data_IF_973758159887
#
_entry.id   IF_973758159887
#
_cell.length_a   1.000
_cell.length_b   1.000
_cell.length_c   1.000
_cell.angle_alpha   90.00
_cell.angle_beta   90.00
_cell.angle_gamma   90.00
#
_symmetry.space_group_name_H-M   'P 1'
#
loop_
_entity.id
_entity.type
_entity.pdbx_description
1 polymer ?
#
# COMPACT_ATOMS: atom_id res chain seq x y z
N UNK A 1 -32.30 57.20 -18.99
CA UNK A 1 -32.52 56.06 -18.46
C UNK A 1 -31.51 55.44 -18.03
N UNK A 2 -31.11 55.41 -16.44
CA UNK A 2 -29.98 54.69 -16.11
C UNK A 2 -29.83 52.98 -16.01
N UNK A 3 -29.17 52.59 -16.35
CA UNK A 3 -29.03 51.13 -16.37
C UNK A 3 -28.63 50.65 -15.38
N UNK A 4 -29.52 50.03 -14.96
CA UNK A 4 -28.83 48.78 -13.36
C UNK A 4 -28.43 48.12 -13.75
N UNK A 5 -27.15 47.83 -13.27
CA UNK A 5 -25.90 46.57 -13.33
C UNK A 5 -26.57 45.87 -12.02
N UNK A 6 -27.41 44.75 -12.26
CA UNK A 6 -27.70 43.80 -11.55
C UNK A 6 -26.68 43.03 -11.58
N UNK A 7 -25.57 43.09 -9.89
CA UNK A 7 -24.20 42.24 -9.25
C UNK A 7 -25.24 41.01 -8.69
N UNK A 8 -25.15 39.92 -9.91
CA UNK A 8 -25.22 38.36 -9.02
C UNK A 8 -23.94 38.09 -8.86
N UNK A 9 -24.53 38.23 -7.17
CA UNK A 9 -23.66 37.17 -6.31
C UNK A 9 -23.81 35.76 -6.40
N UNK A 10 -22.76 35.19 -7.15
CA UNK A 10 -22.48 34.06 -7.35
C UNK A 10 -22.18 33.21 -6.17
N UNK A 11 -22.82 32.78 -4.94
CA UNK A 11 -22.57 32.28 -3.36
C UNK A 11 -21.63 31.21 -4.06
N UNK A 12 -20.64 30.80 -4.13
CA UNK A 12 -19.54 29.59 -4.35
C UNK A 12 -19.64 29.19 -2.93
N UNK A 13 -21.00 28.35 -2.57
CA UNK A 13 -20.35 27.74 -1.30
C UNK A 13 -19.10 26.98 -1.38
N UNK A 14 -17.98 27.09 -0.67
CA UNK A 14 -16.92 26.14 -0.86
C UNK A 14 -16.82 24.60 -0.24
N UNK A 15 -17.24 23.60 -1.38
CA UNK A 15 -17.46 22.24 -1.42
C UNK A 15 -16.22 21.59 -0.37
N UNK A 16 -16.10 21.97 1.28
CA UNK A 16 -15.11 21.44 1.62
C UNK A 16 -15.29 19.93 1.34
N UNK A 17 -14.12 19.28 0.76
CA UNK A 17 -14.23 18.18 1.13
C UNK A 17 -13.70 17.67 2.57
N UNK A 18 -14.32 17.26 3.33
CA UNK A 18 -14.45 16.25 5.13
C UNK A 18 -13.66 15.35 5.04
N UNK A 19 -12.45 15.30 5.71
CA UNK A 19 -11.98 14.27 5.87
C UNK A 19 -12.81 13.21 6.19
N UNK A 20 -12.11 11.34 5.94
CA UNK A 20 -13.05 10.22 6.08
C UNK A 20 -13.78 10.69 7.81
N UNK A 21 -15.10 9.91 7.62
CA UNK A 21 -16.16 10.19 9.19
C UNK A 21 -16.00 8.82 8.99
N UNK A 22 -16.29 8.53 10.54
CA UNK A 22 -16.39 7.68 11.27
C UNK A 22 -17.86 6.31 10.83
N UNK A 23 -18.99 7.26 9.91
CA UNK A 23 -19.77 6.50 9.73
C UNK A 23 -19.67 5.75 8.25
N UNK A 24 -18.33 6.40 7.95
CA UNK A 24 -18.41 6.18 6.83
C UNK A 24 -17.23 4.85 6.42
N UNK A 25 -16.74 4.08 7.83
CA UNK A 25 -15.76 3.35 8.21
C UNK A 25 -16.48 1.75 8.27
N UNK A 26 -16.06 1.21 7.54
CA UNK A 26 -16.60 -0.18 7.58
C UNK A 26 -15.49 -1.17 8.20
N UNK A 27 -15.81 -1.82 9.38
CA UNK A 27 -14.79 -2.76 10.27
C UNK A 27 -15.07 -4.41 9.91
N UNK A 28 -14.15 -5.15 9.60
CA UNK A 28 -14.50 -6.65 9.20
C UNK A 28 -13.34 -7.60 10.40
N UNK A 29 -14.06 -8.55 10.96
CA UNK A 29 -13.64 -8.99 12.20
C UNK A 29 -13.71 -10.33 11.80
N UNK A 30 -12.63 -11.29 12.14
CA UNK A 30 -12.78 -12.85 12.21
C UNK A 30 -13.19 -13.29 13.59
N UNK A 31 -14.60 -13.87 12.87
CA UNK A 31 -15.03 -14.58 14.28
C UNK A 31 -14.49 -16.14 14.47
N UNK A 32 -13.68 -16.79 13.37
CA UNK A 32 -12.48 -18.16 14.27
C UNK A 32 -11.75 -17.37 15.24
N UNK A 33 -11.06 -16.18 15.09
CA UNK A 33 -9.94 -15.69 15.69
C UNK A 33 -10.49 -15.27 16.92
N UNK A 34 -10.06 -16.05 18.61
CA UNK A 34 -10.39 -15.10 19.55
C UNK A 34 -10.17 -13.80 19.88
N UNK A 35 -10.63 -12.69 20.38
CA UNK A 35 -10.18 -11.37 20.36
C UNK A 35 -10.36 -10.21 19.93
N UNK A 36 -10.72 -11.41 18.11
CA UNK A 36 -10.71 -10.20 16.94
C UNK A 36 -12.07 -9.36 17.12
N UNK A 37 -13.33 -9.87 17.30
CA UNK A 37 -14.65 -9.66 17.80
C UNK A 37 -14.33 -8.35 18.78
N UNK A 38 -13.90 -8.69 19.96
CA UNK A 38 -13.87 -7.76 21.01
C UNK A 38 -12.84 -6.63 20.83
N UNK A 39 -12.00 -6.74 19.98
CA UNK A 39 -11.32 -5.70 19.36
C UNK A 39 -11.66 -4.64 18.32
N UNK A 40 -12.68 -5.03 17.38
CA UNK A 40 -13.50 -4.34 16.38
C UNK A 40 -14.25 -3.75 17.17
N UNK A 41 -14.90 -4.14 18.22
CA UNK A 41 -15.58 -3.39 19.35
C UNK A 41 -15.49 -1.95 20.15
N UNK A 42 -13.76 -2.78 20.44
CA UNK A 42 -13.39 -1.26 21.29
C UNK A 42 -12.82 -0.44 20.33
N UNK A 43 -12.37 -0.45 19.09
CA UNK A 43 -11.97 0.49 17.82
C UNK A 43 -12.97 0.93 17.45
N UNK A 44 -14.44 0.78 16.95
CA UNK A 44 -15.73 1.17 16.79
C UNK A 44 -15.62 1.94 18.21
N UNK A 45 -16.21 1.71 19.21
CA UNK A 45 -16.85 2.74 20.02
C UNK A 45 -16.04 3.62 20.34
N UNK A 46 -14.23 3.11 20.58
CA UNK A 46 -13.19 4.64 20.65
C UNK A 46 -13.18 5.71 19.30
N UNK A 47 -13.77 5.79 18.10
CA UNK A 47 -13.98 5.97 17.04
C UNK A 47 -15.14 6.80 17.09
N UNK A 48 -16.61 6.19 17.66
CA UNK A 48 -17.86 6.52 17.47
C UNK A 48 -18.34 6.21 15.91
N UNK A 49 -17.88 4.89 15.76
CA UNK A 49 -18.17 3.83 14.34
C UNK A 49 -19.47 3.42 14.45
N UNK A 50 -20.45 3.50 13.92
CA UNK A 50 -21.56 3.10 14.20
C UNK A 50 -21.46 1.42 14.33
N UNK A 51 -22.42 0.76 15.60
CA UNK A 51 -22.07 -0.60 15.57
C UNK A 51 -22.32 -1.59 14.68
N UNK A 52 -23.50 -1.03 13.52
CA UNK A 52 -24.08 -1.51 12.34
C UNK A 52 -23.01 -2.07 11.35
N UNK A 53 -22.07 -0.87 11.22
CA UNK A 53 -20.84 -1.28 10.45
C UNK A 53 -19.76 -2.23 11.02
N UNK A 54 -19.99 -3.14 11.60
CA UNK A 54 -18.96 -4.54 11.55
C UNK A 54 -19.70 -5.40 10.87
N UNK A 55 -18.87 -5.76 10.56
CA UNK A 55 -19.02 -7.43 9.65
C UNK A 55 -18.33 -8.51 9.71
N UNK A 56 -18.98 -9.80 10.55
CA UNK A 56 -18.37 -10.98 10.81
C UNK A 56 -17.87 -11.72 10.13
N UNK A 57 -16.88 -11.87 9.34
CA UNK A 57 -16.43 -13.24 8.29
C UNK A 57 -15.98 -14.60 9.22
N UNK A 58 -16.12 -15.57 9.13
CA UNK A 58 -15.35 -16.63 9.06
C UNK A 58 -14.08 -17.37 7.94
N UNK A 59 -13.16 -16.68 8.46
CA UNK A 59 -11.60 -17.26 7.37
C UNK A 59 -10.84 -18.21 8.39
N UNK A 60 -9.57 -18.15 7.56
CA UNK A 60 -8.42 -19.04 8.07
C UNK A 60 -7.49 -17.49 9.26
N UNK A 61 -6.81 -18.66 10.29
CA UNK A 61 -6.21 -17.72 10.92
C UNK A 61 -4.95 -17.60 10.80
N UNK A 62 -4.27 -18.12 9.32
CA UNK A 62 -3.08 -18.10 8.75
C UNK A 62 -3.08 -16.56 8.12
N UNK A 63 -1.53 -16.37 7.85
CA UNK A 63 -1.24 -15.24 7.33
C UNK A 63 -1.60 -15.19 5.84
N UNK A 64 -1.95 -17.03 5.25
CA UNK A 64 -2.47 -16.99 3.42
C UNK A 64 -3.67 -17.46 3.46
N UNK A 65 -4.83 -17.07 2.53
CA UNK A 65 -5.82 -17.32 2.36
C UNK A 65 -5.86 -18.01 0.99
N UNK A 66 -6.57 -18.95 0.61
CA UNK A 66 -6.61 -19.34 -1.14
C UNK A 66 -7.94 -18.58 -2.06
N UNK A 67 -7.29 -18.44 -2.60
CA UNK A 67 -8.12 -17.50 -4.07
C UNK A 67 -9.85 -17.48 -3.47
N UNK A 68 -10.13 -18.90 -3.61
CA UNK A 68 -11.13 -19.53 -3.69
C UNK A 68 -11.69 -18.84 -2.09
N UNK A 69 -11.43 -19.26 -1.08
CA UNK A 69 -11.17 -18.83 0.38
C UNK A 69 -12.11 -17.69 0.39
N UNK A 70 -11.05 -16.19 0.33
CA UNK A 70 -10.96 -14.94 -0.28
C UNK A 70 -12.21 -14.70 -1.13
N UNK A 71 -12.37 -15.13 -1.94
CA UNK A 71 -13.71 -14.96 -2.70
C UNK A 71 -15.12 -14.96 -1.89
N UNK A 72 -15.23 -16.60 -1.37
CA UNK A 72 -16.53 -17.06 -0.43
C UNK A 72 -16.36 -16.74 0.54
N UNK A 73 -15.35 -16.42 1.50
CA UNK A 73 -15.62 -16.05 3.17
C UNK A 73 -15.36 -14.86 2.83
N UNK A 74 -14.49 -13.60 2.48
CA UNK A 74 -14.35 -12.66 2.83
C UNK A 74 -15.15 -11.52 1.89
N UNK A 75 -14.75 -11.64 0.49
CA UNK A 75 -14.77 -11.03 -0.33
C UNK A 75 -16.29 -10.27 -0.63
N UNK A 76 -17.13 -11.45 -0.77
CA UNK A 76 -18.53 -11.99 -0.91
C UNK A 76 -19.16 -11.55 0.38
N UNK A 77 -19.25 -11.45 1.38
CA UNK A 77 -19.85 -10.95 2.63
C UNK A 77 -19.44 -9.43 2.48
N UNK A 78 -18.32 -9.09 2.38
CA UNK A 78 -18.02 -7.83 2.26
C UNK A 78 -18.64 -7.18 1.37
N UNK A 79 -18.84 -7.28 0.04
CA UNK A 79 -19.15 -6.81 -1.28
C UNK A 79 -21.13 -6.89 -0.79
N UNK A 80 -21.76 -7.65 -0.06
CA UNK A 80 -22.85 -8.13 0.47
C UNK A 80 -23.78 -6.84 0.91
N UNK A 81 -22.41 -6.45 2.15
CA UNK A 81 -22.71 -5.54 3.06
C UNK A 81 -22.71 -3.93 2.54
N UNK A 82 -22.04 -3.97 1.89
CA UNK A 82 -21.53 -2.89 0.85
C UNK A 82 -22.80 -2.53 0.17
N UNK A 83 -23.04 -3.55 -0.90
CA UNK A 83 -24.38 -2.82 -2.10
C UNK A 83 -25.73 -2.99 -0.94
N UNK A 84 -25.90 -3.62 0.50
CA UNK A 84 -27.07 -3.17 1.08
C UNK A 84 -26.85 -1.97 1.46
N UNK A 85 -25.71 -1.44 1.84
CA UNK A 85 -25.44 0.04 2.38
C UNK A 85 -26.36 0.96 1.11
N UNK A 86 -25.49 0.91 0.15
CA UNK A 86 -25.79 1.32 -1.51
C UNK A 86 -25.22 2.90 -0.91
N UNK A 87 -25.31 3.79 -2.48
CA UNK A 87 -24.82 5.08 -2.36
C UNK A 87 -25.07 5.78 -1.34
N UNK A 88 -26.55 5.95 -0.61
CA UNK A 88 -26.91 6.85 0.34
C UNK A 88 -26.39 6.45 1.56
N UNK A 89 -25.04 5.50 2.02
CA UNK A 89 -24.60 5.67 3.02
C UNK A 89 -23.16 5.09 2.52
N UNK A 90 -22.50 6.12 1.60
CA UNK A 90 -21.06 5.79 1.22
C UNK A 90 -20.22 5.35 2.51
N UNK A 91 -19.44 4.48 1.86
CA UNK A 91 -18.27 3.37 2.33
C UNK A 91 -16.84 4.39 1.96
N UNK A 92 -16.10 5.15 2.90
CA UNK A 92 -14.77 5.36 2.62
C UNK A 92 -13.75 4.48 2.86
N UNK A 93 -13.45 3.77 3.60
CA UNK A 93 -12.44 2.83 3.87
C UNK A 93 -13.09 1.47 4.81
N UNK A 94 -12.36 0.47 4.68
CA UNK A 94 -12.68 -0.58 5.31
C UNK A 94 -11.85 -0.96 6.51
N UNK A 95 -11.83 -1.18 7.47
CA UNK A 95 -11.03 -2.01 8.36
C UNK A 95 -10.73 -2.74 8.30
N UNK A 96 -9.35 -4.28 8.59
CA UNK A 96 -8.87 -5.28 8.92
C UNK A 96 -8.83 -5.53 10.08
N UNK A 97 -9.87 -6.26 11.01
CA UNK A 97 -8.97 -6.34 12.74
C UNK A 97 -8.16 -7.77 12.56
N UNK A 98 -7.48 -7.90 13.53
CA UNK A 98 -6.40 -9.00 14.06
C UNK A 98 -7.33 -9.69 13.74
N UNK A 99 -5.89 -10.68 13.51
CA UNK A 99 -6.61 -12.22 12.89
C UNK A 99 -7.48 -12.59 11.54
N UNK A 100 -7.24 -11.51 10.44
CA UNK A 100 -7.56 -11.88 9.21
C UNK A 100 -6.07 -11.82 8.54
N UNK A 101 -6.44 -12.75 7.29
CA UNK A 101 -4.81 -13.47 6.60
C UNK A 101 -4.33 -11.61 5.75
N UNK A 102 -3.04 -12.02 5.78
CA UNK A 102 -2.23 -10.85 5.19
C UNK A 102 -2.24 -10.78 3.54
N UNK A 103 -2.38 -12.10 2.92
CA UNK A 103 -2.00 -12.73 1.79
C UNK A 103 -3.59 -13.37 1.28
N UNK A 104 -3.94 -13.27 -0.23
CA UNK A 104 -4.26 -14.18 -0.91
C UNK A 104 -3.27 -14.89 -1.73
N UNK A 105 -3.59 -16.09 -2.14
CA UNK A 105 -2.75 -17.07 -2.88
C UNK A 105 -3.38 -16.61 -4.36
N UNK A 106 -2.34 -16.82 -5.68
CA UNK A 106 -3.03 -16.83 -7.10
C UNK A 106 -4.02 -18.08 -6.88
N UNK A 107 -4.95 -17.88 -7.72
CA UNK A 107 -5.60 -19.00 -8.29
C UNK A 107 -5.02 -20.04 -8.96
N UNK A 108 -5.73 -21.33 -8.69
CA UNK A 108 -5.17 -22.56 -9.46
C UNK A 108 -5.49 -22.46 -10.62
N UNK A 109 -4.39 -22.90 -11.20
CA UNK A 109 -4.81 -22.25 -13.02
C UNK A 109 -5.61 -23.86 -13.41
N UNK A 110 -6.39 -23.79 -14.22
CA UNK A 110 -7.08 -24.50 -14.78
C UNK A 110 -6.58 -25.47 -15.78
N UNK A 111 -6.95 -26.80 -16.12
CA UNK A 111 -6.15 -27.67 -17.22
C UNK A 111 -5.62 -27.21 -18.52
N UNK A 112 -6.54 -26.13 -18.86
CA UNK A 112 -6.18 -25.58 -19.90
C UNK A 112 -4.95 -24.62 -19.84
N UNK A 113 -5.12 -23.49 -18.86
CA UNK A 113 -4.34 -22.99 -18.32
C UNK A 113 -2.77 -23.74 -18.27
N UNK A 114 -2.97 -24.99 -17.52
CA UNK A 114 -1.47 -25.74 -17.52
C UNK A 114 -1.10 -25.98 -18.84
N UNK A 115 -1.63 -26.30 -19.83
CA UNK A 115 -1.27 -26.82 -21.28
C UNK A 115 -0.65 -25.93 -21.83
N UNK A 116 -1.22 -24.39 -21.61
CA UNK A 116 -0.66 -23.40 -22.31
C UNK A 116 0.45 -23.23 -21.66
N UNK A 117 0.77 -22.95 -20.71
CA UNK A 117 1.93 -23.05 -19.48
C UNK A 117 2.69 -24.26 -20.25
N UNK A 118 2.55 -25.46 -20.09
CA UNK A 118 3.38 -25.81 -20.52
C UNK A 118 4.35 -25.51 -21.90
N UNK A 119 3.40 -25.61 -22.65
CA UNK A 119 3.76 -25.39 -24.35
C UNK A 119 4.50 -23.59 -24.70
N UNK A 120 4.57 -22.33 -23.63
CA UNK A 120 5.27 -21.03 -23.74
C UNK A 120 6.63 -22.06 -23.15
N UNK A 121 6.08 -22.44 -22.29
CA UNK A 121 7.74 -23.21 -21.09
C UNK A 121 8.61 -23.81 -22.41
N UNK A 122 7.94 -25.07 -22.88
CA UNK A 122 8.88 -25.91 -24.29
C UNK A 122 9.12 -24.46 -25.35
N UNK A 123 8.65 -23.84 -25.66
CA UNK A 123 8.54 -22.83 -26.90
C UNK A 123 9.90 -22.26 -26.36
N UNK A 124 9.87 -21.60 -24.82
CA UNK A 124 11.20 -20.83 -24.69
C UNK A 124 12.26 -21.85 -24.60
N UNK A 125 12.21 -22.90 -24.00
CA UNK A 125 14.06 -23.94 -24.10
C UNK A 125 13.85 -24.17 -25.55
N UNK A 126 13.36 -24.48 -26.36
CA UNK A 126 13.67 -24.73 -27.82
C UNK A 126 14.05 -23.12 -28.42
N UNK A 127 13.26 -22.23 -28.07
CA UNK A 127 14.32 -20.92 -28.59
C UNK A 127 15.51 -20.73 -27.69
N UNK A 128 15.76 -20.76 -26.83
CA UNK A 128 17.25 -20.91 -25.65
C UNK A 128 18.15 -21.74 -26.49
N UNK A 129 18.08 -23.59 -27.13
CA UNK A 129 18.70 -23.74 -27.52
C UNK A 129 18.75 -23.55 -28.38
N UNK A 130 17.96 -22.97 -29.57
CA UNK A 130 18.33 -22.69 -30.58
C UNK A 130 19.12 -21.35 -30.86
N UNK A 131 19.22 -20.34 -29.99
CA UNK A 131 19.76 -19.35 -29.36
C UNK A 131 21.43 -20.22 -29.41
N UNK A 132 21.73 -20.86 -27.97
CA UNK A 132 22.89 -21.09 -27.87
C UNK A 132 23.49 -21.66 -28.90
N UNK A 133 22.97 -22.50 -29.69
CA UNK A 133 23.52 -23.45 -30.86
C UNK A 133 23.99 -22.01 -32.22
N UNK A 134 23.22 -20.72 -32.13
CA UNK A 134 23.60 -20.01 -33.44
C UNK A 134 25.00 -19.23 -32.83
N UNK A 135 24.99 -19.37 -31.57
CA UNK A 135 26.36 -18.49 -30.88
C UNK A 135 27.84 -19.63 -30.78
N UNK A 136 27.35 -21.05 -31.30
CA UNK A 136 28.68 -21.78 -31.49
C UNK A 136 28.60 -21.78 -32.98
N UNK A 137 27.85 -21.06 -33.93
CA UNK A 137 28.27 -21.40 -35.46
C UNK A 137 29.25 -20.52 -35.44
N UNK A 138 30.04 -20.80 -36.91
CA UNK A 138 31.51 -20.32 -37.28
C UNK A 138 30.75 -19.15 -38.65
N UNK A 139 31.45 -17.74 -38.83
CA UNK A 139 31.25 -17.32 -40.04
C UNK A 139 30.42 -17.85 -41.37
N UNK A 140 31.46 -19.06 -41.57
CA UNK A 140 31.14 -19.57 -42.99
C UNK A 140 30.29 -20.73 -43.08
N UNK A 141 29.23 -21.28 -42.14
CA UNK A 141 28.55 -21.91 -42.01
C UNK A 141 26.84 -21.62 -42.19
N UNK A 142 26.84 -19.83 -42.42
CA UNK A 142 25.59 -19.34 -41.86
C UNK A 142 24.99 -18.66 -43.27
N UNK A 143 23.60 -19.18 -43.66
CA UNK A 143 22.80 -18.95 -44.59
C UNK A 143 22.03 -17.95 -44.40
N UNK A 144 22.16 -17.08 -43.14
CA UNK A 144 21.36 -15.66 -43.18
C UNK A 144 22.79 -15.61 -41.87
N UNK A 145 22.47 -13.88 -41.76
CA UNK A 145 23.24 -13.15 -40.75
C UNK A 145 22.88 -13.90 -39.21
N UNK A 146 23.84 -14.18 -38.82
CA UNK A 146 23.32 -14.89 -37.24
C UNK A 146 22.75 -13.89 -35.99
N UNK A 147 23.78 -13.02 -36.05
CA UNK A 147 23.49 -11.80 -35.33
C UNK A 147 21.73 -11.31 -35.62
N UNK A 148 21.16 -11.15 -36.72
CA UNK A 148 19.70 -11.11 -37.12
C UNK A 148 19.01 -12.15 -36.12
N UNK A 149 18.91 -13.25 -37.06
CA UNK A 149 18.71 -14.29 -36.09
C UNK A 149 18.54 -14.57 -34.37
N UNK A 150 19.91 -14.30 -34.12
CA UNK A 150 19.79 -13.79 -32.56
C UNK A 150 18.80 -12.87 -32.07
N UNK A 151 18.69 -11.73 -32.53
CA UNK A 151 18.13 -10.93 -32.28
C UNK A 151 16.64 -11.04 -32.46
N UNK A 152 16.08 -12.05 -33.19
CA UNK A 152 15.06 -12.55 -33.39
C UNK A 152 14.24 -13.04 -32.52
N UNK A 153 15.11 -14.76 -31.79
CA UNK A 153 14.88 -15.35 -31.17
C UNK A 153 14.32 -14.27 -29.74
N UNK A 154 15.73 -13.94 -29.49
CA UNK A 154 15.82 -12.99 -28.35
C UNK A 154 14.31 -12.15 -28.06
N UNK A 155 14.23 -11.65 -28.75
CA UNK A 155 12.45 -10.96 -29.18
C UNK A 155 11.26 -11.69 -28.91
N UNK A 156 11.26 -12.96 -29.38
CA UNK A 156 10.13 -13.94 -28.69
C UNK A 156 10.40 -14.84 -27.76
N UNK A 157 11.99 -14.68 -27.40
CA UNK A 157 11.77 -15.27 -25.34
C UNK A 157 11.28 -14.24 -24.89
N UNK A 158 11.44 -13.34 -24.98
CA UNK A 158 11.28 -11.83 -24.18
C UNK A 158 9.64 -11.45 -24.48
N UNK A 159 8.83 -12.07 -24.99
CA UNK A 159 7.27 -12.02 -25.16
C UNK A 159 6.73 -13.16 -24.66
N UNK A 160 7.49 -14.39 -24.49
CA UNK A 160 7.30 -15.37 -23.91
C UNK A 160 7.17 -15.49 -22.35
N UNK A 161 8.17 -15.14 -21.70
CA UNK A 161 8.44 -14.67 -20.84
C UNK A 161 7.64 -13.72 -20.07
N UNK A 162 7.22 -12.81 -21.00
CA UNK A 162 6.18 -11.73 -20.66
C UNK A 162 4.58 -12.72 -20.49
N UNK A 163 4.32 -13.10 -21.30
CA UNK A 163 3.26 -14.28 -21.37
C UNK A 163 3.43 -15.10 -19.80
N UNK A 164 4.53 -15.91 -19.51
CA UNK A 164 4.80 -16.61 -18.58
C UNK A 164 4.06 -15.95 -17.48
N UNK A 165 4.42 -14.52 -17.33
CA UNK A 165 4.34 -13.72 -15.96
C UNK A 165 2.92 -13.60 -15.51
N UNK A 166 2.09 -13.59 -16.42
CA UNK A 166 0.52 -14.44 -15.72
C UNK A 166 0.14 -15.61 -15.56
N UNK A 167 0.93 -16.52 -15.90
CA UNK A 167 0.92 -17.78 -15.06
C UNK A 167 2.03 -18.14 -13.61
N UNK A 168 2.52 -17.10 -13.45
CA UNK A 168 3.32 -17.04 -12.09
C UNK A 168 2.14 -16.52 -10.91
N UNK A 169 2.40 -17.70 -9.44
CA UNK A 169 2.05 -17.17 -8.50
C UNK A 169 2.35 -16.30 -7.77
N UNK A 170 3.99 -15.14 -8.01
CA UNK A 170 4.02 -14.38 -7.68
C UNK A 170 2.93 -13.06 -8.37
N UNK A 171 2.76 -13.03 -9.66
CA UNK A 171 2.44 -11.96 -10.02
C UNK A 171 1.02 -12.08 -9.77
N UNK A 172 0.21 -13.31 -9.57
CA UNK A 172 -1.63 -13.48 -9.10
C UNK A 172 -1.75 -13.44 -7.71
N UNK A 173 -0.69 -13.66 -7.04
CA UNK A 173 -0.78 -12.86 -5.35
C UNK A 173 -1.30 -11.99 -5.14
N UNK A 174 -1.80 -11.67 -4.49
CA UNK A 174 -2.28 -10.03 -3.47
C UNK A 174 -2.07 -10.35 -1.85
N UNK A 175 -2.07 -9.03 -1.60
CA UNK A 175 -2.19 -8.58 -0.32
C UNK A 175 -3.78 -8.65 -0.11
N UNK A 176 -4.63 -9.27 0.40
CA UNK A 176 -5.82 -9.17 1.49
C UNK A 176 -6.56 -7.65 1.08
N UNK A 177 -5.56 -6.84 1.65
CA UNK A 177 -5.98 -5.20 1.64
C UNK A 177 -6.42 -4.63 0.38
N UNK A 178 -5.17 -5.23 -0.41
CA UNK A 178 -5.09 -4.39 -2.03
C UNK A 178 -6.36 -4.78 -2.92
N UNK A 179 -6.73 -6.66 -2.43
CA UNK A 179 -7.86 -6.81 -3.16
C UNK A 179 -9.60 -6.34 -2.57
N UNK A 180 -9.43 -6.29 -1.37
CA UNK A 180 -10.71 -5.76 -0.73
C UNK A 180 -11.04 -4.25 -1.30
N UNK A 181 -9.63 -3.62 -1.53
CA UNK A 181 -9.83 -2.13 -2.61
C UNK A 181 -10.87 -2.33 -3.73
N UNK A 182 -10.93 -3.79 -3.78
CA UNK A 182 -11.53 -3.72 -5.36
C UNK A 182 -12.30 -4.63 -5.60
N UNK A 183 -13.27 -4.81 -4.29
CA UNK A 183 -13.98 -5.84 -3.90
C UNK A 183 -15.41 -5.19 -4.20
N UNK A 184 -15.92 -3.92 -4.86
CA UNK A 184 -16.46 -3.11 -5.43
C UNK A 184 -16.55 -3.60 -7.09
N UNK A 185 -15.13 -3.26 -7.28
CA UNK A 185 -14.84 -3.63 -8.56
C UNK A 185 -15.41 -4.45 -9.43
N UNK A 186 -15.95 -4.59 -10.86
CA UNK A 186 -16.05 -5.74 -12.01
C UNK A 186 -15.17 -6.61 -12.26
N UNK A 187 -15.02 -7.47 -13.01
CA UNK A 187 -13.97 -8.61 -13.62
C UNK A 187 -12.62 -7.37 -13.61
N UNK A 188 -11.93 -7.65 -13.22
CA UNK A 188 -10.53 -7.24 -13.15
C UNK A 188 -8.87 -8.26 -13.61
N UNK A 189 -8.19 -7.63 -14.37
CA UNK A 189 -6.54 -9.01 -14.00
C UNK A 189 -6.22 -9.09 -12.70
N UNK A 190 -6.36 -10.47 -12.28
CA UNK A 190 -5.43 -10.92 -11.32
C UNK A 190 -3.76 -10.66 -11.38
N UNK A 191 -3.39 -10.72 -12.28
CA UNK A 191 -1.99 -11.07 -12.94
C UNK A 191 -1.36 -9.45 -12.99
N UNK A 192 -0.46 -9.26 -11.92
CA UNK A 192 0.10 -7.44 -12.05
C UNK A 192 -0.58 -6.73 -11.48
N UNK A 193 -0.15 -5.47 -11.81
CA UNK A 193 -0.30 -4.50 -10.96
C UNK A 193 -1.49 -3.82 -11.58
N UNK A 194 -2.24 -3.40 -10.78
CA UNK A 194 -3.80 -2.15 -11.22
C UNK A 194 -3.12 -1.16 -10.83
N UNK A 195 -3.24 0.15 -11.92
CA UNK A 195 -3.23 1.48 -11.33
C UNK A 195 -4.40 1.87 -10.38
N UNK A 196 -4.01 2.88 -9.47
CA UNK A 196 -4.49 3.10 -8.47
C UNK A 196 -5.71 4.84 -9.27
N UNK A 197 -6.66 4.74 -9.33
CA UNK A 197 -7.26 5.80 -9.71
C UNK A 197 -7.44 7.32 -8.65
N UNK A 198 -6.75 7.01 -7.70
CA UNK A 198 -6.84 7.85 -6.08
C UNK A 198 -5.33 8.23 -6.21
N UNK A 199 -4.20 7.66 -7.28
CA UNK A 199 -3.11 7.96 -6.88
C UNK A 199 -3.00 9.50 -7.43
N UNK A 200 -2.37 10.24 -6.59
CA UNK A 200 -1.83 11.80 -7.33
C UNK A 200 -1.45 12.04 -8.62
N UNK A 201 -0.51 10.99 -9.07
CA UNK A 201 0.15 10.84 -10.30
C UNK A 201 -1.23 10.72 -11.87
N UNK A 202 -1.57 9.92 -11.14
CA UNK A 202 -2.94 9.42 -12.10
C UNK A 202 -3.73 10.34 -12.28
N UNK A 203 -4.25 11.87 -11.94
CA UNK A 203 -5.17 12.36 -11.57
C UNK A 203 -5.74 13.11 -13.28
N UNK A 204 -4.54 12.87 -14.25
CA UNK A 204 -4.62 13.33 -15.54
C UNK A 204 -5.18 12.23 -16.21
N UNK A 205 -5.11 11.00 -15.99
CA UNK A 205 -5.58 9.52 -16.64
C UNK A 205 -6.72 9.02 -16.25
N UNK A 206 -7.96 9.81 -15.28
CA UNK A 206 -8.81 8.80 -14.66
C UNK A 206 -9.55 8.53 -16.17
N UNK A 207 -9.65 8.81 -17.46
CA UNK A 207 -11.02 8.50 -18.24
C UNK A 207 -9.84 6.75 -19.28
N UNK A 208 -8.57 6.89 -18.54
CA UNK A 208 -8.22 5.18 -19.18
C UNK A 208 -7.72 4.45 -18.12
N UNK A 209 -8.56 4.68 -16.51
CA UNK A 209 -8.34 3.87 -15.51
C UNK A 209 -9.21 2.52 -16.42
N UNK A 210 -8.58 1.17 -15.31
CA UNK A 210 -9.32 0.51 -15.38
C UNK A 210 -10.51 -0.37 -14.66
N UNK A 211 -10.72 0.65 -13.78
CA UNK A 211 -11.86 0.46 -12.47
C UNK A 211 -11.64 2.04 -11.86
N UNK A 212 -12.75 2.58 -11.80
CA UNK A 212 -13.70 4.06 -11.64
C UNK A 212 -13.25 3.75 -9.75
N UNK A 213 -12.74 5.48 -9.19
CA UNK A 213 -12.56 6.19 -8.25
C UNK A 213 -14.10 5.50 -7.29
N UNK A 214 -14.97 5.53 -7.42
CA UNK A 214 -16.58 4.69 -7.25
C UNK A 214 -16.76 3.36 -6.96
N UNK A 215 -15.67 2.50 -7.54
CA UNK A 215 -15.41 0.97 -7.58
C UNK A 215 -14.49 0.54 -6.28
N UNK A 216 -13.30 1.30 -6.05
CA UNK A 216 -12.09 1.55 -4.99
C UNK A 216 -12.03 2.16 -3.88
N UNK A 217 -11.86 1.30 -2.73
CA UNK A 217 -12.33 1.64 -1.40
C UNK A 217 -10.77 1.91 -0.75
N UNK A 218 -10.47 2.95 0.46
CA UNK A 218 -9.11 2.32 1.11
C UNK A 218 -9.68 1.52 2.10
N UNK A 219 -8.31 0.30 2.17
CA UNK A 219 -8.37 -0.34 2.83
C UNK A 219 -7.01 -0.30 4.23
N UNK A 220 -7.25 -0.58 5.23
CA UNK A 220 -5.98 -0.61 6.34
C UNK A 220 -6.56 -2.03 7.24
N UNK A 221 -5.63 -1.71 8.34
CA UNK A 221 -5.73 -2.97 9.45
C UNK A 221 -5.49 -2.76 10.27
N UNK A 222 -5.88 -2.98 11.28
CA UNK A 222 -5.87 -3.17 12.99
C UNK A 222 -4.95 -4.25 13.26
N UNK A 223 -3.67 -4.63 13.03
CA UNK A 223 -2.95 -5.86 13.37
C UNK A 223 -1.62 -5.48 13.89
N UNK A 224 -0.66 -6.65 14.88
CA UNK A 224 0.59 -6.78 15.10
C UNK A 224 0.24 -8.05 15.77
N UNK A 225 1.71 -8.15 16.78
CA UNK A 225 1.89 -9.47 17.39
C UNK A 225 1.17 -9.65 18.30
N UNK A 226 0.55 -8.79 19.30
CA UNK A 226 -0.38 -9.76 20.17
C UNK A 226 -1.75 -8.52 20.00
N UNK A 227 -2.90 -8.81 20.71
CA UNK A 227 -3.81 -8.00 21.07
C UNK A 227 -3.62 -6.67 21.27
N UNK A 228 -2.32 -6.68 22.50
CA UNK A 228 -2.25 -5.65 23.26
C UNK A 228 -1.65 -4.39 22.49
N UNK A 229 -0.81 -5.07 21.12
CA UNK A 229 -0.23 -4.09 20.17
C UNK A 229 -1.16 -3.33 19.68
N UNK A 230 -2.71 -4.37 19.35
CA UNK A 230 -3.41 -3.56 18.40
C UNK A 230 -4.15 -2.56 19.32
N UNK A 231 -4.70 -2.97 20.47
CA UNK A 231 -4.82 -1.96 21.93
C UNK A 231 -4.42 -0.23 21.61
N UNK A 232 -2.72 -0.70 21.59
CA UNK A 232 -1.82 0.20 21.73
C UNK A 232 -1.78 0.90 20.53
N UNK A 233 -2.30 0.36 19.55
CA UNK A 233 -2.38 1.43 17.95
C UNK A 233 -3.26 1.98 18.11
N UNK A 234 -4.44 1.48 18.55
CA UNK A 234 -5.80 2.59 18.69
C UNK A 234 -5.40 3.20 19.97
N UNK A 235 -5.05 3.47 20.97
CA UNK A 235 -5.39 4.18 21.70
C UNK A 235 -4.13 5.29 21.51
N UNK A 236 -3.03 5.02 20.79
CA UNK A 236 -1.87 5.90 20.17
C UNK A 236 -2.67 6.91 19.06
N UNK A 237 -3.14 6.50 18.61
CA UNK A 237 -3.68 7.30 17.20
C UNK A 237 -4.60 8.25 17.68
N UNK A 238 -5.55 8.33 18.81
CA UNK A 238 -6.31 8.65 19.55
C UNK A 238 -5.33 9.47 20.36
N UNK A 239 -4.54 9.52 21.21
CA UNK A 239 -3.73 10.42 21.94
C UNK A 239 -2.91 11.86 21.16
N UNK A 240 -2.47 10.88 20.34
CA UNK A 240 -1.88 11.75 19.08
C UNK A 240 -2.87 12.76 18.56
N UNK A 241 -3.87 12.75 18.31
CA UNK A 241 -4.88 13.47 18.14
C UNK A 241 -5.22 14.15 18.69
N UNK A 242 -5.23 14.03 20.30
CA UNK A 242 -5.41 14.81 20.93
C UNK A 242 -4.55 16.01 21.94
N UNK A 243 -3.31 15.11 21.52
CA UNK A 243 -2.13 16.29 22.29
C UNK A 243 -1.42 17.02 21.13
N UNK A 244 -1.45 16.25 19.74
CA UNK A 244 -0.48 16.58 18.46
C UNK A 244 0.64 15.62 18.87
N UNK A 245 1.18 15.37 17.35
CA UNK A 245 2.52 14.39 17.13
C UNK A 245 3.30 14.88 17.23
N UNK A 246 4.42 14.51 18.04
CA UNK A 246 5.59 15.48 18.00
C UNK A 246 6.76 14.75 18.25
N UNK A 247 7.56 15.19 17.64
CA UNK A 247 8.93 14.39 18.15
C UNK A 247 10.34 15.02 16.58
N UNK A 248 10.89 13.72 16.29
CA UNK A 248 11.88 14.05 15.29
C UNK A 248 11.45 13.76 13.88
N UNK A 249 11.18 13.77 12.76
CA UNK A 249 11.24 13.16 11.43
C UNK A 249 12.55 12.50 11.01
N UNK A 250 12.71 11.49 10.65
CA UNK A 250 13.94 10.43 10.06
C UNK A 250 13.42 10.23 8.26
N UNK A 251 14.21 10.69 7.64
CA UNK A 251 14.10 10.00 6.55
C UNK A 251 15.71 9.55 5.95
N UNK A 252 15.96 8.33 5.71
CA UNK A 252 17.37 7.62 5.47
C UNK A 252 17.13 7.54 3.23
N UNK A 253 17.14 8.49 3.39
CA UNK A 253 17.58 8.21 1.69
C UNK A 253 19.25 7.70 1.39
N UNK A 254 19.24 6.65 0.84
CA UNK A 254 20.69 5.99 0.26
C UNK A 254 21.86 6.77 -0.29
N UNK A 255 21.09 8.05 -0.90
CA UNK A 255 22.18 8.73 -1.69
C UNK A 255 21.63 10.73 -1.53
N UNK A 256 22.72 11.14 -2.02
CA UNK A 256 22.09 12.80 -2.23
C UNK A 256 21.25 12.72 -3.21
N UNK A 257 20.64 13.77 -2.46
CA UNK A 257 19.66 14.20 -3.63
C UNK A 257 19.72 14.46 -5.23
N UNK A 258 18.37 13.65 -5.94
CA UNK A 258 19.20 13.84 -7.34
C UNK A 258 19.15 15.19 -8.32
N UNK A 259 20.36 14.93 -8.70
CA UNK A 259 20.51 16.02 -9.86
C UNK A 259 19.19 16.51 -11.27
N UNK A 260 18.93 15.15 -11.56
CA UNK A 260 17.87 15.20 -12.40
C UNK A 260 16.42 15.38 -11.55
N UNK A 261 15.40 15.92 -12.18
CA UNK A 261 13.91 15.67 -12.35
C UNK A 261 13.47 14.52 -12.87
N UNK A 262 13.94 13.84 -14.15
CA UNK A 262 13.65 12.78 -14.34
C UNK A 262 13.70 11.42 -13.72
N UNK A 263 13.69 11.74 -12.46
CA UNK A 263 14.71 9.59 -12.02
C UNK A 263 13.32 9.21 -12.48
N UNK A 264 13.60 7.89 -12.17
CA UNK A 264 13.02 6.46 -11.95
C UNK A 264 13.59 5.65 -11.42
N UNK A 265 13.31 4.91 -10.78
CA UNK A 265 13.23 3.67 -10.00
C UNK A 265 13.61 3.99 -8.68
N UNK A 266 14.85 3.59 -8.45
CA UNK A 266 15.33 3.70 -6.88
C UNK A 266 15.31 5.33 -6.64
N UNK A 267 16.01 5.91 -7.81
CA UNK A 267 16.37 7.38 -7.66
C UNK A 267 14.79 8.44 -7.82
N UNK A 268 13.68 8.16 -8.19
CA UNK A 268 12.94 8.87 -7.77
C UNK A 268 12.57 8.87 -6.61
N UNK A 269 12.18 7.19 -6.03
CA UNK A 269 12.06 7.29 -4.44
C UNK A 269 12.96 8.11 -3.12
N UNK A 270 14.44 8.07 -3.43
CA UNK A 270 15.16 8.52 -2.85
C UNK A 270 15.04 10.08 -2.79
N UNK A 271 14.70 11.11 -4.12
CA UNK A 271 14.47 12.16 -4.19
C UNK A 271 13.15 12.24 -3.08
N UNK A 272 12.29 11.18 -3.65
CA UNK A 272 11.22 11.68 -3.24
C UNK A 272 11.39 11.62 -1.38
N UNK A 273 12.05 10.92 -0.93
CA UNK A 273 12.54 10.92 0.27
C UNK A 273 13.19 12.46 0.78
N UNK A 274 13.99 13.12 0.04
CA UNK A 274 14.36 14.60 -0.18
C UNK A 274 13.46 15.23 0.25
N UNK A 275 11.84 15.07 -0.61
CA UNK A 275 11.29 16.25 -0.82
C UNK A 275 10.39 15.97 0.50
N UNK A 276 10.20 14.78 0.84
CA UNK A 276 9.12 14.45 2.01
C UNK A 276 9.92 15.26 3.31
N UNK A 277 11.37 15.46 3.33
CA UNK A 277 11.80 15.87 4.63
C UNK A 277 11.31 17.52 4.16
N UNK A 278 11.46 18.00 2.92
CA UNK A 278 11.25 19.12 2.72
C UNK A 278 9.69 19.91 3.38
N UNK A 279 8.65 19.09 3.15
CA UNK A 279 7.06 19.34 3.40
C UNK A 279 7.66 19.44 5.03
N UNK A 280 8.10 18.01 5.52
CA UNK A 280 7.82 18.01 7.05
C UNK A 280 8.89 19.53 7.69
N UNK A 281 9.87 20.03 7.16
CA UNK A 281 10.34 21.22 7.27
C UNK A 281 9.97 22.48 7.35
N UNK A 282 8.68 22.53 6.40
CA UNK A 282 8.50 24.10 6.32
C UNK A 282 6.68 24.17 6.69
N UNK A 283 5.89 22.99 6.89
CA UNK A 283 4.99 22.74 7.52
C UNK A 283 4.58 22.05 8.83
N UNK A 284 6.01 22.00 9.81
CA UNK A 284 6.02 21.36 10.93
C UNK A 284 7.08 22.13 11.20
N UNK A 285 7.05 22.30 12.94
CA UNK A 285 8.27 22.62 14.15
C UNK A 285 9.34 21.24 14.33
N UNK A 286 8.82 19.82 13.69
CA UNK A 286 9.97 18.69 14.19
C UNK A 286 11.29 19.32 13.13
N UNK A 287 12.51 18.75 14.20
CA UNK A 287 13.48 18.13 13.49
C UNK A 287 13.60 17.54 12.44
N UNK A 288 14.09 17.75 11.31
CA UNK A 288 14.15 16.76 10.27
C UNK A 288 15.52 16.35 10.34
N UNK A 289 16.02 15.23 10.64
CA UNK A 289 16.92 14.54 10.18
C UNK A 289 17.21 13.84 8.65
N UNK A 290 18.03 13.92 7.58
CA UNK A 290 18.23 13.11 6.29
C UNK A 290 19.31 12.46 6.68
N UNK A 291 19.58 11.11 6.47
CA UNK A 291 20.67 10.17 6.33
C UNK A 291 20.63 9.98 5.07
N UNK A 292 21.43 10.69 3.97
CA UNK A 292 21.63 10.82 2.49
C UNK A 292 22.68 10.01 2.06
N UNK A 293 23.78 9.24 2.63
CA UNK A 293 24.38 7.95 2.46
C UNK A 293 24.20 6.76 2.75
N UNK A 294 25.27 6.16 2.06
CA UNK A 294 24.54 4.32 2.00
C UNK A 294 24.38 3.91 3.17
N UNK A 295 24.85 4.39 4.57
CA UNK A 295 24.45 4.24 5.68
C UNK A 295 23.02 4.10 6.52
N UNK A 296 22.71 3.19 7.22
CA UNK A 296 21.53 3.10 7.59
C UNK A 296 21.53 3.13 8.80
N UNK A 297 20.40 4.13 9.95
CA UNK A 297 20.42 4.63 11.42
C UNK A 297 20.58 3.24 11.78
N UNK A 298 21.52 3.19 12.94
CA UNK A 298 22.04 1.79 13.21
C UNK A 298 21.61 2.22 15.02
N UNK A 299 21.14 1.01 15.80
CA UNK A 299 20.31 1.01 17.25
C UNK A 299 20.72 2.29 17.74
N UNK A 300 19.73 2.82 18.61
CA UNK A 300 20.03 3.93 18.94
C UNK A 300 19.90 5.53 18.73
N UNK A 301 20.38 5.47 17.00
CA UNK A 301 20.79 6.79 16.72
C UNK A 301 19.41 7.93 16.23
N UNK A 302 17.80 7.46 16.12
CA UNK A 302 16.92 8.05 16.31
C UNK A 302 15.75 8.01 17.09
N UNK A 303 16.39 8.61 17.96
CA UNK A 303 15.48 9.04 19.64
C UNK A 303 14.27 10.00 19.02
N UNK A 304 13.09 9.79 19.72
CA UNK A 304 11.86 11.01 19.82
C UNK A 304 11.78 10.55 17.96
N UNK A 305 11.52 9.42 17.62
CA UNK A 305 11.14 9.46 16.35
C UNK A 305 9.70 9.58 16.05
N UNK A 306 8.90 10.50 15.22
CA UNK A 306 7.52 10.86 15.31
C UNK A 306 7.36 10.47 13.89
N UNK A 307 8.03 10.68 13.05
CA UNK A 307 8.00 10.43 11.53
C UNK A 307 9.37 9.75 10.84
N UNK A 308 9.19 8.54 10.06
CA UNK A 308 9.93 7.87 9.30
C UNK A 308 9.99 6.93 8.08
N UNK A 309 10.52 7.60 6.92
CA UNK A 309 10.59 6.67 6.17
C UNK A 309 12.48 6.01 5.53
N UNK A 310 12.76 5.14 5.15
CA UNK A 310 14.02 4.53 4.74
C UNK A 310 13.71 3.77 4.02
N UNK A 311 15.59 3.66 3.65
CA UNK A 311 16.03 2.10 2.39
C UNK A 311 16.53 1.36 3.66
N UNK A 312 17.54 0.32 3.14
CA UNK A 312 17.24 -1.18 2.85
C UNK A 312 17.73 -1.79 3.79
N UNK A 313 17.46 -2.71 4.80
CA UNK A 313 17.90 -3.96 5.31
C UNK A 313 16.39 -4.82 5.50
N UNK A 314 16.32 -5.54 4.60
CA UNK A 314 15.37 -6.41 3.99
C UNK A 314 15.44 -7.36 4.96
N UNK A 315 13.82 -7.65 5.56
CA UNK A 315 14.04 -8.57 6.40
C UNK A 315 14.94 -8.59 7.85
N UNK A 316 15.21 -7.37 8.30
CA UNK A 316 16.33 -7.26 9.03
C UNK A 316 16.15 -6.34 9.39
N UNK A 317 14.78 -5.89 10.41
CA UNK A 317 14.73 -4.71 11.61
C UNK A 317 16.40 -4.52 12.10
N UNK A 318 16.72 -3.03 12.01
CA UNK A 318 17.23 -2.67 12.68
C UNK A 318 17.00 -1.51 13.87
N UNK A 319 16.70 -2.07 15.20
CA UNK A 319 16.38 -1.04 16.75
C UNK A 319 17.26 0.51 16.60
N UNK A 320 17.04 1.25 15.53
CA UNK A 320 16.89 2.62 16.10
C UNK A 320 16.42 3.55 15.97
N UNK A 321 14.96 2.92 16.34
CA UNK A 321 14.51 4.34 16.75
C UNK A 321 13.41 4.11 18.04
N UNK A 322 13.27 5.00 19.07
CA UNK A 322 12.65 5.35 19.92
C UNK A 322 11.18 6.12 19.51
N UNK A 323 10.54 4.88 19.32
CA UNK A 323 9.16 5.74 19.01
C UNK A 323 8.39 6.57 19.68
N UNK A 324 7.76 7.84 19.66
CA UNK A 324 6.51 8.95 19.96
C UNK A 324 5.39 8.25 19.67
N UNK A 325 5.03 7.98 20.70
CA UNK A 325 3.40 7.86 20.88
C UNK A 325 2.39 8.36 19.79
N UNK A 326 1.63 7.63 18.40
CA UNK A 326 1.63 7.83 17.52
C UNK A 326 2.24 7.97 16.39
N UNK A 327 3.38 7.59 16.41
CA UNK A 327 4.24 7.51 15.54
C UNK A 327 4.06 7.09 13.81
N UNK A 328 4.61 7.58 13.19
CA UNK A 328 4.08 6.90 11.54
C UNK A 328 5.69 6.81 11.00
N UNK A 329 5.48 5.24 9.86
CA UNK A 329 6.53 5.22 9.65
C UNK A 329 6.86 3.37 8.91
N UNK A 330 7.55 3.70 7.89
CA UNK A 330 7.74 2.08 6.75
C UNK A 330 8.73 2.57 6.35
N UNK A 331 9.38 0.97 6.23
CA UNK A 331 10.57 1.01 5.24
C UNK A 331 10.99 0.33 4.21
N UNK A 332 11.07 0.93 3.23
CA UNK A 332 11.29 0.52 1.84
C UNK A 332 12.00 -0.81 1.16
N UNK A 333 11.98 -1.86 1.60
CA UNK A 333 12.24 -3.02 1.48
C UNK A 333 11.01 -4.53 1.17
N UNK A 334 11.53 -5.02 0.51
CA UNK A 334 11.18 -6.19 -0.13
C UNK A 334 10.44 -7.30 1.41
N UNK A 335 9.37 -7.88 1.46
CA UNK A 335 8.55 -8.89 2.05
C UNK A 335 8.68 -8.44 3.61
N UNK A 336 8.86 -6.79 3.65
CA UNK A 336 8.73 -6.21 5.36
C UNK A 336 7.26 -6.36 5.82
N UNK A 337 6.30 -7.10 5.29
CA UNK A 337 5.00 -7.67 6.03
C UNK A 337 4.65 -9.27 5.74
N UNK A 338 5.81 -9.62 5.86
CA UNK A 338 5.30 -11.16 5.58
C UNK A 338 4.77 -12.17 6.85
N UNK A 339 4.50 -11.48 7.39
CA UNK A 339 4.23 -11.66 8.93
C UNK A 339 4.06 -10.93 9.87
N UNK A 340 3.16 -10.21 10.76
CA UNK A 340 2.71 -9.78 11.77
C UNK A 340 2.47 -10.28 13.19
N UNK A 341 2.90 -11.85 13.03
CA UNK A 341 2.76 -12.16 14.18
C UNK A 341 4.40 -13.08 14.63
N UNK A 342 5.07 -13.42 13.27
CA UNK A 342 6.74 -14.21 13.50
C UNK A 342 7.83 -13.29 12.48
N UNK A 343 8.73 -13.38 13.00
CA UNK A 343 9.84 -13.32 12.58
C UNK A 343 10.51 -11.36 12.57
N UNK A 344 11.50 -11.04 12.20
CA UNK A 344 12.16 -9.61 12.39
C UNK A 344 12.33 -8.74 11.11
N UNK A 345 10.85 -8.57 10.67
CA UNK A 345 10.53 -8.02 9.35
C UNK A 345 9.93 -6.39 9.55
N UNK A 346 9.94 -5.60 9.02
CA UNK A 346 10.34 -4.14 9.54
C UNK A 346 8.66 -4.12 10.19
N UNK A 347 7.75 -4.22 9.82
CA UNK A 347 6.38 -3.96 9.90
C UNK A 347 6.20 -4.37 11.25
N UNK A 348 6.51 -5.56 11.33
CA UNK A 348 6.15 -6.50 12.54
C UNK A 348 7.28 -5.78 13.77
N UNK A 349 8.42 -5.54 13.54
CA UNK A 349 9.45 -5.16 14.56
C UNK A 349 8.98 -3.90 15.08
N UNK A 350 8.36 -2.86 14.32
CA UNK A 350 8.35 -1.23 14.06
C UNK A 350 6.82 -1.17 15.16
N UNK A 351 6.18 -2.20 15.02
CA UNK A 351 4.69 -2.23 15.37
C UNK A 351 4.96 -2.79 17.12
N UNK A 352 6.40 -3.80 17.06
CA UNK A 352 6.68 -4.69 18.82
C UNK A 352 6.98 -3.16 19.31
N UNK A 353 7.84 -2.23 19.39
CA UNK A 353 8.57 -1.33 19.12
C UNK A 353 7.95 -0.04 19.45
N UNK A 354 6.78 0.30 19.38
CA UNK A 354 6.20 1.63 19.66
C UNK A 354 5.46 2.53 18.39
N UNK A 355 6.00 2.02 16.94
CA UNK A 355 4.94 2.74 15.84
C UNK A 355 3.82 2.20 15.88
N UNK A 356 2.57 3.47 15.83
CA UNK A 356 1.21 3.63 15.72
C UNK A 356 0.89 3.15 14.11
N UNK A 357 1.79 3.53 12.91
CA UNK A 357 1.46 3.08 11.71
C UNK A 357 2.70 2.40 10.89
N UNK A 358 2.53 1.63 10.03
CA UNK A 358 3.24 1.46 9.05
C UNK A 358 2.64 0.67 7.80
N UNK A 359 3.68 0.82 7.18
CA UNK A 359 3.44 0.18 5.95
C UNK A 359 4.10 -0.83 4.76
N UNK A 360 3.90 -1.72 4.62
CA UNK A 360 5.36 -2.84 4.05
C UNK A 360 4.27 -4.17 3.11
N UNK A 361 5.45 -4.48 2.10
CA UNK A 361 4.78 -5.21 1.27
C UNK A 361 4.78 -6.92 2.13
N UNK A 362 3.47 -7.84 1.87
CA UNK A 362 3.38 -9.22 1.99
C UNK A 362 4.63 -10.22 1.22
N UNK A 363 4.76 -9.86 0.10
CA UNK A 363 5.70 -10.38 -0.68
C UNK A 363 6.98 -9.41 -1.56
N UNK A 364 6.91 -9.82 -2.13
CA UNK A 364 7.87 -8.83 -3.76
C UNK A 364 7.05 -7.82 -3.74
N UNK A 365 7.31 -6.77 -4.05
CA UNK A 365 5.89 -5.36 -3.96
C UNK A 365 7.30 -5.08 -5.82
N UNK A 366 8.37 -4.65 -6.18
CA UNK A 366 8.81 -4.18 -6.80
C UNK A 366 8.94 -2.68 -6.29
N UNK A 367 10.16 -1.91 -6.13
CA UNK A 367 10.29 -0.30 -5.62
C UNK A 367 9.17 0.82 -6.05
N UNK A 368 8.98 0.46 -7.22
CA UNK A 368 7.33 1.22 -7.93
C UNK A 368 6.17 1.38 -7.03
N UNK A 369 5.87 -0.05 -6.37
CA UNK A 369 4.60 -0.25 -5.60
C UNK A 369 4.52 0.01 -4.20
N UNK A 370 5.34 1.07 -3.77
CA UNK A 370 5.13 1.78 -2.60
C UNK A 370 4.38 2.65 -2.72
N UNK A 371 3.85 3.48 -1.32
CA UNK A 371 3.91 4.97 -1.35
C UNK A 371 4.56 5.79 -1.84
N UNK A 372 4.80 6.64 -2.38
CA UNK A 372 5.35 7.98 -2.55
C UNK A 372 5.75 8.91 -1.49
N UNK A 373 6.75 8.53 -0.99
CA UNK A 373 6.98 9.86 0.72
C UNK A 373 6.85 10.77 0.19
N UNK A 374 7.34 11.33 -0.26
CA UNK A 374 6.54 13.24 -0.68
C UNK A 374 5.12 13.15 -0.40
N UNK A 375 4.49 12.47 -1.45
CA UNK A 375 3.14 12.65 -1.13
C UNK A 375 2.56 11.91 -0.36
N UNK A 376 2.72 10.98 0.64
CA UNK A 376 2.52 10.41 1.73
C UNK A 376 2.51 11.45 2.93
N UNK A 377 3.65 11.44 3.36
CA UNK A 377 4.22 12.41 4.25
C UNK A 377 3.55 14.12 4.02
N UNK A 378 3.81 14.40 2.66
CA UNK A 378 3.32 16.21 2.37
C UNK A 378 1.71 15.89 2.93
N UNK A 379 0.90 15.24 2.32
CA UNK A 379 -0.71 14.87 2.95
C UNK A 379 -0.95 14.90 4.51
N UNK A 380 0.12 14.25 5.17
CA UNK A 380 -0.02 13.84 6.68
C UNK A 380 0.10 15.44 7.46
N UNK A 381 1.28 16.13 6.99
CA UNK A 381 1.71 16.84 7.60
C UNK A 381 1.04 18.26 7.08
N UNK A 382 -0.18 18.27 6.18
CA UNK A 382 -0.81 19.11 6.06
C UNK A 382 -2.27 19.09 6.41
N UNK A 383 -2.31 17.92 6.91
CA UNK A 383 -3.42 17.70 7.64
C UNK A 383 -4.77 17.15 8.36
N UNK A 384 -4.99 17.75 6.30
CA UNK A 384 -6.83 17.87 5.73
C UNK A 384 -7.47 16.62 5.77
N UNK A 385 -6.45 15.72 5.12
CA UNK A 385 -7.15 14.20 4.61
C UNK A 385 -6.38 13.43 5.83
N UNK A 386 -7.24 12.01 6.40
CA UNK A 386 -7.48 11.11 6.95
C UNK A 386 -5.75 10.44 6.58
N UNK A 387 -5.49 9.22 7.24
CA UNK A 387 -4.51 8.34 7.09
C UNK A 387 -4.96 7.38 5.86
N UNK A 388 -5.81 6.92 6.02
CA UNK A 388 -6.24 6.06 4.51
C UNK A 388 -6.22 6.82 3.20
N UNK A 389 -6.64 8.23 3.35
CA UNK A 389 -6.95 9.01 2.46
C UNK A 389 -4.93 9.34 1.96
N UNK A 390 -4.57 10.05 2.78
CA UNK A 390 -2.78 9.62 2.66
C UNK A 390 -2.13 8.69 2.03
N UNK A 391 -2.83 7.68 2.20
CA UNK A 391 -2.14 6.03 2.14
C UNK A 391 -2.84 6.12 0.26
N UNK A 392 -4.33 5.95 0.50
CA UNK A 392 -4.24 5.74 -1.12
C UNK A 392 -4.09 6.95 -2.46
N UNK A 393 -3.88 8.34 -1.82
CA UNK A 393 -3.15 9.31 -2.62
C UNK A 393 -1.61 9.13 -3.08
N UNK A 394 -1.09 8.35 -1.80
CA UNK A 394 0.66 8.06 -2.62
C UNK A 394 0.62 6.61 -3.39
N UNK A 395 -0.24 5.62 -2.60
CA UNK A 395 -0.24 4.44 -3.26
C UNK A 395 -0.41 3.93 -4.86
N UNK A 396 0.61 4.03 -5.65
CA UNK A 396 0.56 3.86 -7.25
C UNK A 396 -0.24 2.64 -7.81
N UNK A 397 -0.21 1.57 -6.87
CA UNK A 397 -0.51 0.11 -7.36
C UNK A 397 -1.68 -0.59 -6.89
N UNK A 398 -2.99 -0.92 -6.99
CA UNK A 398 -3.71 -2.17 -6.38
C UNK A 398 -3.57 -3.33 -7.11
N UNK A 399 -4.60 -4.46 -6.03
CA UNK A 399 -4.10 -5.41 -6.80
C UNK A 399 -3.00 -6.47 -6.78
N UNK A 400 -1.94 -5.76 -5.87
CA UNK A 400 -0.45 -6.15 -5.35
C UNK A 400 -0.44 -6.12 -4.07
N UNK A 401 0.82 -5.93 -3.60
CA UNK A 401 1.41 -6.50 -2.61
C UNK A 401 1.32 -5.86 -1.15
N UNK A 402 0.62 -4.49 -1.29
CA UNK A 402 1.04 -3.29 -0.42
C UNK A 402 -0.21 -3.63 0.90
N UNK A 403 0.21 -3.22 2.40
CA UNK A 403 -0.48 -3.34 3.42
C UNK A 403 -0.27 -1.99 4.23
N UNK A 404 -0.94 -1.43 4.66
CA UNK A 404 -1.21 -0.46 5.74
C UNK A 404 -1.90 -0.98 7.13
N UNK A 405 -0.76 -1.20 8.07
CA UNK A 405 -1.76 -1.01 9.51
C UNK A 405 -1.60 0.20 9.93
N UNK A 406 -2.49 0.39 10.18
CA UNK A 406 -2.72 1.77 11.67
C UNK A 406 -4.33 2.15 11.39
N UNK A 407 -5.17 3.00 12.10
CA UNK A 407 -6.08 3.42 11.95
C UNK A 407 -6.15 4.72 10.90
N UNK A 408 -7.29 4.15 9.81
CA UNK A 408 -7.52 4.67 8.74
C UNK A 408 -8.00 6.13 8.94
N UNK A 409 -8.68 6.58 9.86
CA UNK A 409 -9.34 7.92 10.58
C UNK A 409 -8.28 8.56 11.02
N UNK A 410 -6.39 8.16 11.45
CA UNK A 410 -5.75 9.10 12.18
C UNK A 410 -5.64 10.05 11.54
N UNK A 411 -5.52 11.21 11.95
CA UNK A 411 -5.03 12.78 11.78
C UNK A 411 -4.13 13.85 12.82
N UNK A 412 -2.46 13.08 12.40
CA UNK A 412 -1.89 13.76 13.60
C UNK A 412 -1.52 15.07 13.40
N UNK A 413 -2.15 15.73 12.11
CA UNK A 413 -1.52 17.06 12.23
C UNK A 413 -3.06 17.83 11.99
N UNK A 414 -4.04 17.27 12.21
CA UNK A 414 -5.35 17.92 11.66
C UNK A 414 -5.55 19.37 12.51
N UNK A 415 -6.82 20.03 11.94
CA UNK A 415 -7.14 21.23 13.10
C UNK A 415 -7.67 21.44 13.98
N UNK A 416 -7.73 20.09 14.69
CA UNK A 416 -8.37 20.04 15.97
C UNK A 416 -7.72 20.10 17.14
N UNK A 417 -6.46 19.93 17.04
CA UNK A 417 -5.04 19.39 17.88
C UNK A 417 -4.29 20.87 17.44
N UNK A 418 -4.26 21.98 16.78
CA UNK A 418 -3.59 23.29 16.72
C UNK A 418 -4.36 24.15 18.03
N UNK A 419 -4.75 23.73 19.16
CA UNK A 419 -4.59 24.33 20.05
C UNK A 419 -3.79 25.79 19.81
N UNK A 420 -4.42 27.07 19.91
CA UNK A 420 -3.93 28.35 19.80
C UNK A 420 -2.71 28.24 19.53
#
# INVERSE_FOLDING_TARGET
MPRFFLLLFVLLFPLTAHALAPAEVVVVANRFVEGSVPLARYYMEQRGIPAENLIRVRTTDKETVSRRHYDSEIAKPVRKFLEKRGAAQPVGAVVLMWGMPLRVSAPVLTREQEREKAQLEQAREDLRAERRALQELTDEEATEDPKVRERTITGQIKVIDEALKGFSPGWSSASVDSELSLVMAGDYPLAGMLPNPYFYGNRSKQAEMPVGRDEVLAVSRLDGATQDIVRRVIDDTLYAEEHGLSGKAYFDARWPKPQSDNASGYAFYDQSLHLAAGWVRQKTQMPVIVEDTQKLFQPGEAPDAALYAGWYSLARYVDAFTWTRGAVGYHIASQECQSLRRGQYWCKRMLDEGVAVTIGPVGEPYVQAYPVPEIFFGLLVEGSYSLAECYMMSLPWLSWKMVMVGDPLYRPFGAEGRGE
#
